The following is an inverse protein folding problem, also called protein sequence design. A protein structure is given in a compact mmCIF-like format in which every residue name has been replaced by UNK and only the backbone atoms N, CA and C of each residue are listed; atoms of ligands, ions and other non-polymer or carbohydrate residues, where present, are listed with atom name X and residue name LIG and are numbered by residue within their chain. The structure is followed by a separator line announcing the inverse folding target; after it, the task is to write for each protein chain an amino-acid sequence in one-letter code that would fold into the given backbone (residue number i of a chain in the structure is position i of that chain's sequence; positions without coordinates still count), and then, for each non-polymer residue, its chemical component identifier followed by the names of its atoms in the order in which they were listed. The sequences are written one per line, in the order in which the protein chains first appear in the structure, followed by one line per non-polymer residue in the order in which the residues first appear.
data_IF_211432465819
#
_entry.id   IF_211432465819
#
_cell.length_a   1.000
_cell.length_b   1.000
_cell.length_c   1.000
_cell.angle_alpha   90.00
_cell.angle_beta   90.00
_cell.angle_gamma   90.00
#
_symmetry.space_group_name_H-M   'P 1'
#
loop_
_entity.id
_entity.type
_entity.pdbx_description
1 polymer ?
#
# COMPACT_ATOMS: atom_id res chain seq x y z
N UNK A 1 6.36 -20.31 1.38
CA UNK A 1 7.20 -20.31 2.95
C UNK A 1 6.12 -19.57 3.59
N UNK A 2 5.50 -19.60 4.74
CA UNK A 2 4.93 -18.75 6.00
C UNK A 2 5.66 -18.96 7.17
N UNK A 3 5.38 -17.49 7.98
CA UNK A 3 5.55 -17.42 9.29
C UNK A 3 3.92 -16.71 9.64
N UNK A 4 3.60 -17.28 10.86
CA UNK A 4 2.41 -16.68 11.87
C UNK A 4 3.02 -16.20 13.06
N UNK A 5 2.52 -15.09 13.50
CA UNK A 5 3.03 -14.34 14.47
C UNK A 5 1.92 -13.56 15.10
N UNK A 6 1.92 -13.90 16.41
CA UNK A 6 1.28 -12.45 17.63
C UNK A 6 2.25 -10.90 17.49
N UNK A 7 0.86 -10.55 16.91
CA UNK A 7 1.72 -9.12 17.58
C UNK A 7 1.28 -8.49 18.68
N UNK A 8 2.41 -8.13 19.40
CA UNK A 8 1.97 -7.13 20.87
C UNK A 8 0.84 -6.56 21.04
N UNK A 9 -0.44 -6.84 19.89
CA UNK A 9 -1.40 -6.06 19.93
C UNK A 9 -2.63 -7.08 19.83
N UNK A 10 -2.48 -8.18 20.01
CA UNK A 10 -3.22 -9.30 20.05
C UNK A 10 -4.30 -9.70 18.91
N UNK A 11 -3.51 -9.12 17.39
CA UNK A 11 -4.38 -9.47 16.16
C UNK A 11 -3.58 -10.47 15.50
N UNK A 12 -3.98 -11.38 14.81
CA UNK A 12 -3.07 -12.70 14.06
C UNK A 12 -2.43 -11.61 12.87
N UNK A 13 -1.52 -12.11 12.61
CA UNK A 13 -0.47 -11.58 11.81
C UNK A 13 0.03 -12.56 10.84
N UNK A 14 0.18 -12.76 9.56
CA UNK A 14 1.01 -13.66 9.03
C UNK A 14 1.41 -12.81 7.91
N UNK A 15 2.87 -13.59 7.58
CA UNK A 15 3.86 -13.17 6.61
C UNK A 15 4.03 -14.03 5.96
N UNK A 16 3.49 -14.16 4.41
CA UNK A 16 3.25 -15.38 3.27
C UNK A 16 4.47 -14.62 2.20
N UNK A 17 4.99 -15.72 1.83
CA UNK A 17 6.17 -15.91 1.00
C UNK A 17 5.86 -16.76 -0.08
N UNK A 18 5.29 -16.70 -1.45
CA UNK A 18 4.97 -17.09 -2.67
C UNK A 18 6.09 -16.80 -3.70
N UNK A 19 6.81 -17.94 -4.41
CA UNK A 19 7.48 -18.18 -4.92
C UNK A 19 6.69 -18.24 -6.66
N UNK A 20 6.95 -17.54 -7.52
CA UNK A 20 6.43 -17.57 -8.74
C UNK A 20 7.32 -18.34 -9.47
N UNK A 21 6.69 -19.33 -10.14
CA UNK A 21 7.79 -20.32 -11.41
C UNK A 21 8.42 -19.47 -12.36
N UNK A 22 7.71 -18.22 -13.01
CA UNK A 22 8.30 -17.26 -13.59
C UNK A 22 8.66 -16.05 -12.67
N UNK A 23 9.38 -15.38 -13.36
CA UNK A 23 9.60 -13.92 -13.03
C UNK A 23 8.35 -13.02 -13.45
N UNK A 24 8.19 -12.24 -12.54
CA UNK A 24 7.04 -11.40 -12.88
C UNK A 24 8.35 -9.85 -13.67
N UNK A 25 7.48 -9.40 -14.81
CA UNK A 25 7.88 -8.19 -15.55
C UNK A 25 7.33 -7.14 -14.64
N UNK A 26 8.05 -5.92 -14.93
CA UNK A 26 7.41 -4.27 -14.18
C UNK A 26 6.15 -4.54 -14.79
N UNK A 27 5.99 -4.55 -15.86
CA UNK A 27 4.69 -4.12 -16.43
C UNK A 27 3.59 -5.49 -15.93
N UNK A 28 3.72 -6.44 -15.41
CA UNK A 28 2.74 -7.48 -15.32
C UNK A 28 2.85 -7.53 -13.59
N UNK A 29 3.28 -6.88 -12.60
CA UNK A 29 3.15 -5.97 -11.50
C UNK A 29 1.64 -5.51 -10.81
N UNK A 30 2.14 -4.50 -11.91
CA UNK A 30 0.48 -3.55 -12.13
C UNK A 30 -0.86 -4.80 -12.37
N UNK A 31 -0.50 -5.60 -12.67
CA UNK A 31 -1.97 -6.54 -13.24
C UNK A 31 -2.34 -6.89 -11.75
N UNK A 32 -1.47 -7.40 -11.02
CA UNK A 32 -1.56 -8.12 -9.43
C UNK A 32 -1.40 -6.91 -8.26
N UNK A 33 -0.04 -6.08 -7.96
CA UNK A 33 -0.60 -5.48 -6.87
C UNK A 33 -0.75 -4.15 -7.50
N UNK A 34 -1.47 -3.12 -6.88
CA UNK A 34 -2.09 -2.06 -6.77
C UNK A 34 -1.94 -0.95 -5.77
N UNK A 35 -1.33 0.33 -6.13
CA UNK A 35 -1.12 1.20 -5.45
C UNK A 35 -2.39 2.58 -4.89
N UNK A 36 -3.09 2.07 -5.82
CA UNK A 36 -3.81 3.58 -6.18
C UNK A 36 -5.70 3.36 -6.04
N UNK A 37 -6.54 4.14 -5.10
CA UNK A 37 -7.64 4.04 -5.12
C UNK A 37 -8.40 3.76 -6.12
N UNK A 38 -9.07 2.66 -6.17
CA UNK A 38 -9.83 2.08 -7.05
C UNK A 38 -11.24 2.81 -7.55
N UNK A 39 -11.75 3.09 -8.66
CA UNK A 39 -12.76 4.06 -9.15
C UNK A 39 -13.90 3.23 -8.35
N UNK A 40 -14.75 4.06 -7.53
CA UNK A 40 -15.99 3.79 -7.20
C UNK A 40 -17.23 3.20 -7.62
N UNK A 41 -16.92 4.02 -8.92
CA UNK A 41 -18.32 3.87 -9.87
C UNK A 41 -18.64 2.32 -10.49
N UNK A 42 -17.21 1.89 -11.17
CA UNK A 42 -16.60 0.61 -11.98
C UNK A 42 -16.37 -0.35 -10.86
N UNK A 43 -15.94 -0.02 -9.40
CA UNK A 43 -15.56 -1.10 -8.57
C UNK A 43 -15.78 -0.44 -7.12
N UNK A 44 -16.90 -0.33 -7.01
CA UNK A 44 -17.38 0.18 -5.25
C UNK A 44 -17.27 -0.31 -4.33
N UNK A 45 -16.93 -2.06 -4.61
CA UNK A 45 -16.87 -2.99 -3.00
C UNK A 45 -15.60 -2.83 -3.31
N UNK A 46 -14.47 -3.22 -4.42
CA UNK A 46 -12.61 -2.83 -3.81
C UNK A 46 -12.31 -1.43 -3.27
N UNK A 47 -13.51 -0.33 -3.74
CA UNK A 47 -13.37 0.93 -3.19
C UNK A 47 -13.50 0.78 -1.93
N UNK A 48 -14.35 0.48 -1.06
CA UNK A 48 -15.08 0.08 0.04
C UNK A 48 -13.66 0.26 0.62
N UNK A 49 -13.23 -1.18 0.24
CA UNK A 49 -11.99 -2.11 0.86
C UNK A 49 -11.57 -1.43 1.18
N UNK A 50 -10.63 -0.93 -0.46
CA UNK A 50 -9.47 -0.07 -0.39
C UNK A 50 -8.95 1.46 0.79
N UNK A 51 -10.17 2.32 0.55
CA UNK A 51 -10.52 3.23 1.33
C UNK A 51 -10.66 2.85 3.16
N UNK A 52 -10.86 1.87 2.94
CA UNK A 52 -11.44 1.94 4.65
C UNK A 52 -10.13 1.06 5.49
N UNK A 53 -8.83 0.14 4.37
CA UNK A 53 -8.06 -0.88 4.96
C UNK A 53 -6.81 -0.65 4.75
N UNK A 54 -6.90 -0.41 3.44
CA UNK A 54 -5.95 0.23 2.70
C UNK A 54 -5.05 1.28 2.57
N UNK A 55 -5.04 2.43 3.37
CA UNK A 55 -5.09 3.37 3.66
C UNK A 55 -3.92 4.15 4.89
N UNK A 56 -2.95 4.23 4.58
CA UNK A 56 -2.01 4.66 5.19
C UNK A 56 -2.58 6.19 5.97
N UNK A 57 -3.03 6.18 7.17
CA UNK A 57 -3.44 7.49 7.66
C UNK A 57 -2.33 8.85 7.62
N UNK A 58 -2.93 9.84 7.71
CA UNK A 58 -2.13 11.17 7.38
C UNK A 58 -1.34 11.07 8.17
N UNK A 59 -0.11 11.53 7.79
CA UNK A 59 1.33 11.82 8.65
C UNK A 59 2.05 12.83 8.15
N UNK A 60 3.32 12.88 8.37
CA UNK A 60 3.93 14.24 8.15
C UNK A 60 3.43 15.53 8.38
N UNK A 61 3.65 16.04 7.31
CA UNK A 61 3.04 17.90 7.29
C UNK A 61 1.65 17.65 7.77
N UNK A 62 0.55 16.74 7.58
CA UNK A 62 -0.83 16.74 7.27
C UNK A 62 -0.67 16.07 9.14
N UNK A 63 -0.48 15.27 9.25
CA UNK A 63 -0.65 14.88 10.56
C UNK A 63 0.94 14.63 11.45
N UNK A 64 1.94 15.77 11.94
CA UNK A 64 3.14 15.85 12.86
C UNK A 64 2.45 14.42 14.10
N UNK A 65 1.89 14.24 14.71
CA UNK A 65 1.32 13.34 15.88
C UNK A 65 0.87 12.22 15.56
N UNK A 66 0.96 11.73 14.00
CA UNK A 66 0.53 10.43 14.04
C UNK A 66 1.82 9.31 14.40
N UNK A 67 1.04 8.11 15.07
CA UNK A 67 2.05 7.14 15.26
C UNK A 67 2.95 6.52 15.01
N UNK A 68 2.99 6.91 13.57
CA UNK A 68 4.30 6.17 12.80
C UNK A 68 5.42 7.74 12.27
N UNK A 69 5.05 8.48 12.84
CA UNK A 69 6.40 9.47 13.38
C UNK A 69 7.41 9.37 13.59
N UNK A 70 8.59 9.15 13.47
CA UNK A 70 9.87 9.87 14.36
C UNK A 70 10.86 10.70 13.65
N UNK A 71 11.74 11.40 14.56
CA UNK A 71 12.37 12.44 13.96
C UNK A 71 12.07 13.39 12.82
N UNK A 72 10.46 14.02 12.86
CA UNK A 72 9.59 14.37 11.97
C UNK A 72 9.60 13.76 10.68
N UNK A 73 9.79 12.68 10.47
CA UNK A 73 9.87 11.48 9.11
C UNK A 73 9.01 10.70 9.40
N UNK A 74 8.06 10.18 8.45
CA UNK A 74 6.94 8.78 8.41
C UNK A 74 8.19 7.75 8.83
N UNK A 75 8.20 7.01 9.68
CA UNK A 75 9.11 5.97 9.90
C UNK A 75 8.40 4.75 8.81
N UNK A 76 7.35 4.88 7.75
CA UNK A 76 6.62 4.15 6.75
C UNK A 76 7.23 4.56 5.19
N UNK A 77 7.79 6.06 5.32
CA UNK A 77 8.38 6.58 4.29
C UNK A 77 7.00 7.08 3.57
N UNK A 78 5.72 7.47 4.04
CA UNK A 78 4.76 8.27 3.42
C UNK A 78 4.85 9.78 3.83
N UNK A 79 4.35 10.41 2.45
CA UNK A 79 4.11 9.89 1.45
C UNK A 79 4.48 9.71 0.76
N UNK A 80 4.46 8.68 -0.30
CA UNK A 80 5.12 7.76 -1.58
C UNK A 80 5.15 8.48 -2.50
N UNK A 81 6.32 8.72 -3.50
CA UNK A 81 5.91 8.76 -4.99
C UNK A 81 5.39 8.45 -5.45
N UNK A 82 4.86 10.04 -6.32
CA UNK A 82 3.57 9.58 -7.33
C UNK A 82 4.17 9.77 -8.76
N UNK A 83 4.54 8.41 -8.97
CA UNK A 83 4.87 7.87 -10.42
C UNK A 83 3.51 7.28 -11.66
N UNK A 84 3.97 7.33 -12.70
CA UNK A 84 2.97 7.42 -13.79
C UNK A 84 2.53 5.79 -14.24
N UNK A 85 4.16 4.59 -13.91
CA UNK A 85 4.27 3.30 -14.30
C UNK A 85 5.00 3.21 -12.82
N UNK A 86 4.91 1.19 -12.69
CA UNK A 86 5.52 0.53 -11.64
C UNK A 86 7.08 0.68 -12.43
N UNK A 87 8.28 1.15 -11.30
CA UNK A 87 9.39 1.17 -11.66
C UNK A 87 10.38 0.03 -10.52
N UNK A 88 11.27 -0.84 -11.52
CA UNK A 88 12.01 -1.26 -10.28
C UNK A 88 12.97 -1.20 -9.97
N UNK A 89 12.91 -1.11 -8.94
CA UNK A 89 14.22 -0.35 -7.61
C UNK A 89 15.42 -1.24 -7.58
N UNK A 90 16.06 -0.23 -7.55
CA UNK A 90 17.96 -1.14 -7.73
C UNK A 90 17.83 -1.90 -6.18
N UNK A 91 17.47 -1.26 -5.14
CA UNK A 91 17.23 -1.98 -3.58
C UNK A 91 16.55 -3.65 -3.47
N UNK A 92 15.67 -3.99 -4.54
CA UNK A 92 15.00 -5.10 -4.84
C UNK A 92 13.51 -4.76 -4.88
N UNK A 93 12.82 -3.55 -4.23
CA UNK A 93 11.68 -3.39 -3.81
C UNK A 93 11.46 -2.49 -5.41
N UNK A 94 10.04 -2.43 -5.80
CA UNK A 94 9.15 -1.98 -7.01
C UNK A 94 8.72 -0.36 -6.37
N UNK A 95 8.76 0.54 -7.24
CA UNK A 95 8.08 1.80 -6.51
C UNK A 95 6.62 1.74 -7.59
N UNK A 96 6.05 0.96 -6.98
CA UNK A 96 4.60 1.34 -7.61
C UNK A 96 4.03 2.18 -8.19
N UNK A 97 3.20 2.62 -9.18
CA UNK A 97 2.51 3.06 -9.21
C UNK A 97 1.44 3.71 -8.55
N UNK A 98 1.02 4.73 -8.94
CA UNK A 98 0.75 5.91 -7.75
C UNK A 98 0.22 7.55 -8.90
N UNK A 99 -0.66 7.28 -9.67
CA UNK A 99 -0.70 8.16 -10.56
C UNK A 99 -1.15 9.59 -9.50
N UNK A 100 -0.96 10.84 -10.14
CA UNK A 100 -1.60 12.19 -9.51
C UNK A 100 -2.61 12.53 -9.54
N UNK A 101 -3.34 13.43 -9.72
CA UNK A 101 -4.65 13.57 -9.59
C UNK A 101 -4.46 14.37 -11.21
N UNK A 102 -3.58 15.04 -12.14
CA UNK A 102 -3.27 15.50 -13.22
C UNK A 102 -3.12 14.17 -13.90
N UNK A 103 -2.60 12.90 -13.34
CA UNK A 103 -2.80 11.77 -14.76
C UNK A 103 -3.77 10.94 -13.75
N UNK A 104 -4.80 11.29 -13.60
CA UNK A 104 -6.24 10.67 -13.69
C UNK A 104 -6.05 9.58 -12.26
N UNK A 105 -5.61 9.81 -11.51
CA UNK A 105 -5.15 9.74 -9.92
C UNK A 105 -6.47 10.02 -9.41
N UNK A 106 -7.08 9.22 -8.25
CA UNK A 106 -8.00 9.44 -7.31
C UNK A 106 -7.60 10.21 -5.99
N UNK A 107 -8.27 10.38 -5.24
CA UNK A 107 -8.51 11.55 -4.00
C UNK A 107 -9.50 11.08 -3.16
N UNK A 108 -9.13 10.63 -2.25
CA UNK A 108 -10.76 10.52 -0.99
C UNK A 108 -10.61 11.36 0.12
N UNK A 109 -11.46 11.70 1.46
CA UNK A 109 -11.52 12.87 1.83
C UNK A 109 -11.71 11.53 3.25
N UNK A 110 -10.61 12.04 4.02
CA UNK A 110 -10.61 11.17 5.48
C UNK A 110 -10.56 12.29 6.67
N UNK A 111 -10.45 11.77 7.40
CA UNK A 111 -11.32 12.64 9.24
C UNK A 111 -10.17 12.43 9.92
N UNK A 112 -9.22 13.50 10.58
CA UNK A 112 -8.05 13.44 11.13
C UNK A 112 -8.22 14.47 12.01
N UNK A 113 -8.43 14.63 13.49
CA UNK A 113 -8.80 15.74 14.47
C UNK A 113 -9.55 16.25 14.17
N UNK A 114 -10.77 15.93 13.39
CA UNK A 114 -12.10 16.81 13.11
C UNK A 114 -11.57 17.08 12.57
N UNK A 115 -10.85 17.38 11.27
CA UNK A 115 -10.57 18.09 10.31
C UNK A 115 -11.04 17.07 9.17
N UNK A 116 -11.42 17.47 7.75
CA UNK A 116 -11.79 16.91 6.58
C UNK A 116 -9.60 16.69 5.36
N UNK A 117 -9.62 15.81 5.45
CA UNK A 117 -7.89 15.87 4.38
C UNK A 117 -8.08 15.20 3.39
N UNK A 118 -7.78 15.93 2.41
CA UNK A 118 -8.00 15.22 0.72
C UNK A 118 -6.37 14.45 0.76
N UNK A 119 -6.85 13.01 0.71
CA UNK A 119 -5.60 12.93 0.22
C UNK A 119 -5.25 11.73 -0.85
N UNK A 120 -4.24 11.64 -1.60
CA UNK A 120 -3.98 10.67 -3.02
C UNK A 120 -3.91 9.24 -3.12
N UNK A 121 -3.29 8.93 -3.83
CA UNK A 121 -3.07 7.81 -4.37
C UNK A 121 -1.41 7.47 -3.49
N UNK A 122 -0.49 8.29 -3.36
CA UNK A 122 0.59 8.64 -2.13
C UNK A 122 0.38 8.04 -1.16
N UNK A 123 -0.72 7.94 -0.39
CA UNK A 123 -0.95 6.99 1.43
C UNK A 123 -1.63 5.82 1.00
N UNK A 124 -1.88 4.93 -0.26
CA UNK A 124 -2.33 3.62 -0.18
C UNK A 124 -1.18 2.89 -0.31
N UNK A 125 -1.33 1.70 1.03
CA UNK A 125 -0.36 0.63 0.95
C UNK A 125 -0.69 -0.46 -0.04
N UNK A 126 0.52 -0.78 -0.63
CA UNK A 126 -0.10 -1.55 -1.65
C UNK A 126 -0.69 -3.36 -1.38
N UNK A 127 -1.31 -3.12 -2.33
CA UNK A 127 -2.43 -4.37 -2.03
C UNK A 127 -2.71 -5.27 -3.58
N UNK A 128 -3.28 -6.31 -3.50
CA UNK A 128 -3.70 -7.10 -4.41
C UNK A 128 -5.46 -7.00 -4.34
N UNK A 129 -5.78 -6.58 -5.53
CA UNK A 129 -7.31 -6.25 -5.68
C UNK A 129 -8.16 -8.03 -5.16
N UNK A 130 -7.44 -9.53 -6.09
CA UNK A 130 -8.19 -10.49 -5.90
C UNK A 130 -7.80 -10.88 -4.24
N UNK A 131 -7.00 -10.82 -3.48
CA UNK A 131 -7.29 -11.09 -2.01
C UNK A 131 -7.43 -9.97 -1.13
N UNK A 132 -7.50 -8.96 -1.69
CA UNK A 132 -8.54 -7.60 -1.03
C UNK A 132 -9.92 -7.92 -0.45
N UNK A 133 -10.62 -8.25 -1.68
CA UNK A 133 -11.99 -9.15 -2.08
C UNK A 133 -12.08 -10.46 -1.36
N UNK A 134 -11.30 -10.96 -0.96
CA UNK A 134 -11.28 -12.35 -0.56
C UNK A 134 -11.34 -12.48 0.59
N UNK A 135 -10.42 -11.56 1.64
CA UNK A 135 -9.90 -11.69 3.06
C UNK A 135 -10.85 -10.24 3.71
N UNK A 136 -11.04 -9.19 3.37
CA UNK A 136 -11.41 -8.10 3.30
C UNK A 136 -10.70 -7.53 4.98
N UNK A 137 -9.26 -7.73 4.66
CA UNK A 137 -8.34 -7.31 5.64
C UNK A 137 -7.31 -6.37 5.36
N UNK A 138 -6.91 -5.59 6.12
CA UNK A 138 -5.22 -5.07 5.66
C UNK A 138 -4.42 -6.38 5.44
N UNK A 139 -4.41 -5.96 4.23
CA UNK A 139 -3.00 -6.84 3.36
C UNK A 139 -2.16 -6.21 2.70
N UNK A 140 -0.91 -5.92 3.14
CA UNK A 140 0.11 -5.34 2.49
C UNK A 140 0.75 -6.42 1.56
N UNK A 141 0.80 -6.34 0.17
CA UNK A 141 0.76 -7.02 -0.69
C UNK A 141 2.31 -6.35 -1.17
N UNK A 142 3.84 -7.43 -1.20
CA UNK A 142 4.92 -6.54 -1.94
C UNK A 142 5.30 -7.53 -2.94
N UNK A 143 5.94 -7.03 -4.19
CA UNK A 143 6.90 -7.80 -5.45
C UNK A 143 8.21 -7.57 -4.83
N UNK A 144 8.73 -8.67 -4.42
CA UNK A 144 10.08 -9.20 -3.72
C UNK A 144 11.03 -9.61 -4.85
N UNK A 145 12.00 -8.97 -5.65
CA UNK A 145 13.02 -9.53 -6.67
C UNK A 145 14.52 -9.62 -6.05
N UNK A 146 14.58 -9.22 -4.80
CA UNK A 146 15.87 -9.79 -4.22
C UNK A 146 16.35 -10.73 -3.15
N UNK A 147 16.85 -11.51 -2.53
CA UNK A 147 17.02 -12.28 -1.29
C UNK A 147 17.46 -11.33 0.07
N UNK A 148 17.50 -9.78 -0.76
CA UNK A 148 17.86 -9.01 0.41
C UNK A 148 16.44 -8.63 0.93
N UNK A 149 15.19 -8.76 -0.16
CA UNK A 149 13.63 -8.28 0.58
C UNK A 149 12.90 -9.55 1.48
N UNK A 150 13.95 -11.02 1.60
CA UNK A 150 13.67 -11.43 2.41
C UNK A 150 13.70 -11.63 3.85
N UNK A 151 14.52 -10.53 4.24
CA UNK A 151 15.05 -10.11 5.55
C UNK A 151 13.94 -9.60 6.90
N UNK A 152 12.97 -9.85 6.49
CA UNK A 152 11.50 -9.18 7.06
C UNK A 152 10.05 -10.28 6.88
N UNK A 153 10.64 -11.58 6.98
CA UNK A 153 10.09 -12.74 7.24
C UNK A 153 10.14 -13.52 7.91
#
# INVERSE_FOLDING_TARGET
MYSVEWQKRGLPHAHILIWLLNKLHSNEVDDIISAEIPDPVTDPRLHDIVTTQMVHGPCGALNPLSPCMADGKCTKRYPRPLVAETVTGNDGYPVYRRRSKEDNGRTIKVKVQNQEIEIGNEFIVPYCPLLSRIFETHANVESCHSAKSIKYL
#
